data_IF_350939821844
#
_entry.id   IF_350939821844
#
_cell.length_a   1.000
_cell.length_b   1.000
_cell.length_c   1.000
_cell.angle_alpha   90.00
_cell.angle_beta   90.00
_cell.angle_gamma   90.00
#
_symmetry.space_group_name_H-M   'P 1'
#
loop_
_entity.id
_entity.type
_entity.pdbx_description
1 polymer ?
#
# COMPACT_ATOMS: atom_id res chain seq x y z
N UNK A 1 -29.72 7.24 -3.27
CA UNK A 1 -28.94 5.49 -3.68
C UNK A 1 -27.64 5.52 -3.43
N UNK A 2 -26.83 5.89 -4.86
CA UNK A 2 -25.27 6.10 -4.63
C UNK A 2 -24.41 6.58 -3.81
N UNK A 3 -25.08 7.97 -3.30
CA UNK A 3 -24.32 8.62 -2.08
C UNK A 3 -24.37 7.74 -0.83
N UNK A 4 -25.51 7.44 -0.85
CA UNK A 4 -25.92 6.51 0.91
C UNK A 4 -24.58 4.70 0.75
N UNK A 5 -24.22 4.64 -0.70
CA UNK A 5 -23.39 3.18 -0.89
C UNK A 5 -21.47 4.13 -0.53
N UNK A 6 -21.89 5.05 -1.03
CA UNK A 6 -20.17 5.28 -0.83
C UNK A 6 -20.24 6.51 0.36
N UNK A 7 -21.35 6.76 1.45
CA UNK A 7 -21.26 6.97 2.29
C UNK A 7 -20.87 5.74 3.34
N UNK A 8 -21.59 4.51 3.50
CA UNK A 8 -21.46 3.69 4.03
C UNK A 8 -20.30 2.62 3.51
N UNK A 9 -19.58 2.54 2.14
CA UNK A 9 -17.96 2.52 2.35
C UNK A 9 -17.17 2.83 2.96
N UNK A 10 -17.36 4.29 3.13
CA UNK A 10 -16.74 5.06 3.77
C UNK A 10 -16.69 5.12 5.04
N UNK A 11 -17.59 4.86 5.68
CA UNK A 11 -18.03 4.39 7.22
C UNK A 11 -17.33 2.88 7.45
N UNK A 12 -17.43 2.03 6.50
CA UNK A 12 -16.44 1.01 6.72
C UNK A 12 -14.96 0.78 6.67
N UNK A 13 -14.56 1.59 6.08
CA UNK A 13 -13.34 1.70 5.75
C UNK A 13 -12.21 2.96 6.64
N UNK A 14 -13.12 4.05 7.82
CA UNK A 14 -12.53 4.46 8.88
C UNK A 14 -12.71 3.43 9.73
N UNK A 15 -13.76 2.50 10.26
CA UNK A 15 -13.63 1.39 10.98
C UNK A 15 -12.28 0.79 10.66
N UNK A 16 -11.76 0.02 9.54
CA UNK A 16 -10.84 -0.91 9.35
C UNK A 16 -8.96 0.03 9.66
N UNK A 17 -9.58 1.13 9.33
CA UNK A 17 -8.40 2.08 9.55
C UNK A 17 -7.65 1.80 11.09
N UNK A 18 -8.28 1.56 12.36
CA UNK A 18 -7.65 1.27 12.97
C UNK A 18 -7.13 0.20 13.26
N UNK A 19 -7.40 -1.25 12.97
CA UNK A 19 -6.81 -2.42 12.10
C UNK A 19 -5.49 -2.59 11.36
N UNK A 20 -5.19 -1.71 10.64
CA UNK A 20 -4.55 -1.47 9.37
C UNK A 20 -3.37 -1.20 10.46
N UNK A 21 -3.50 0.00 11.53
CA UNK A 21 -2.79 1.18 11.86
C UNK A 21 -2.30 0.11 13.14
N UNK A 22 -2.91 -1.39 13.90
CA UNK A 22 -2.49 -2.17 14.58
C UNK A 22 -1.17 -3.16 13.64
N UNK A 23 -1.23 -3.48 12.45
CA UNK A 23 -0.35 -3.87 11.37
C UNK A 23 0.73 -3.45 10.89
N UNK A 24 0.45 -2.15 11.24
CA UNK A 24 1.80 -1.38 10.66
C UNK A 24 3.10 -1.65 12.00
N UNK A 25 2.35 -1.44 12.82
CA UNK A 25 2.98 -1.11 14.24
C UNK A 25 3.41 -2.47 14.62
N UNK A 26 3.24 -3.70 14.36
CA UNK A 26 3.84 -4.90 14.71
C UNK A 26 4.91 -5.00 13.37
N UNK A 27 4.76 -5.11 12.19
CA UNK A 27 5.65 -4.94 11.04
C UNK A 27 7.20 -3.43 11.79
N UNK A 28 6.54 -2.65 12.14
CA UNK A 28 7.65 -1.41 12.70
C UNK A 28 8.44 -1.91 13.96
N UNK A 29 7.69 -3.09 15.01
CA UNK A 29 8.36 -3.40 15.96
C UNK A 29 9.25 -5.16 15.46
N UNK A 30 8.66 -5.47 14.88
CA UNK A 30 9.93 -6.62 13.49
C UNK A 30 10.73 -5.95 13.10
N UNK A 31 10.75 -4.79 12.41
CA UNK A 31 11.84 -4.22 11.22
C UNK A 31 13.14 -3.52 12.53
N UNK A 32 12.85 -2.93 13.60
CA UNK A 32 13.45 -2.26 14.88
C UNK A 32 14.09 -3.13 15.27
N UNK A 33 13.50 -4.92 15.56
CA UNK A 33 14.24 -6.41 16.07
C UNK A 33 15.15 -6.90 15.04
N UNK A 34 15.00 -6.20 13.52
CA UNK A 34 15.71 -6.69 12.70
C UNK A 34 16.84 -5.93 12.56
N UNK A 35 16.89 -4.50 13.11
CA UNK A 35 17.87 -3.62 12.59
C UNK A 35 17.94 -3.14 11.72
N UNK A 36 16.70 -2.73 10.95
CA UNK A 36 16.26 -2.58 9.47
C UNK A 36 16.24 -0.91 9.31
N UNK A 37 16.97 -0.56 8.54
CA UNK A 37 17.56 1.07 8.63
C UNK A 37 15.49 1.95 8.26
N UNK A 38 15.63 2.67 9.38
CA UNK A 38 14.46 3.58 9.13
C UNK A 38 13.70 3.83 8.16
N UNK A 39 14.72 3.79 6.80
CA UNK A 39 14.42 4.25 5.51
C UNK A 39 13.68 3.68 4.78
N UNK A 40 13.81 2.14 4.93
CA UNK A 40 13.14 0.84 4.74
C UNK A 40 11.78 1.06 4.39
N UNK A 41 12.03 1.10 6.47
CA UNK A 41 10.28 1.18 6.92
C UNK A 41 9.42 2.00 6.36
N UNK A 42 9.94 3.18 6.19
CA UNK A 42 8.89 4.30 5.64
C UNK A 42 8.62 3.77 4.40
N UNK A 43 9.19 3.09 3.32
CA UNK A 43 9.07 2.94 1.67
C UNK A 43 8.27 1.88 1.73
N UNK A 44 8.19 0.91 2.73
CA UNK A 44 7.24 -0.10 3.10
C UNK A 44 5.84 0.24 3.79
N UNK A 45 5.80 0.87 4.47
CA UNK A 45 4.52 1.94 4.99
C UNK A 45 3.77 2.84 3.47
N UNK A 46 4.62 3.88 3.05
CA UNK A 46 4.40 4.36 1.71
C UNK A 46 3.71 2.96 0.49
N UNK A 47 4.28 1.74 0.13
CA UNK A 47 3.81 0.88 -0.28
C UNK A 47 2.68 0.12 0.35
N UNK A 48 2.47 -0.10 1.56
CA UNK A 48 0.81 -0.25 1.98
C UNK A 48 -0.22 0.67 2.01
N UNK A 49 0.15 1.82 2.17
CA UNK A 49 -0.63 3.09 2.29
C UNK A 49 -1.15 3.32 0.46
N UNK A 50 -0.45 3.15 0.03
CA UNK A 50 -0.83 3.16 -1.73
C UNK A 50 -1.61 2.41 -2.35
N UNK A 51 -1.47 0.92 -1.92
CA UNK A 51 -2.13 -0.04 -2.00
C UNK A 51 -3.97 -0.23 -1.80
N UNK A 52 -3.91 0.37 -0.50
CA UNK A 52 -5.15 0.38 -0.03
C UNK A 52 -6.06 1.91 -0.70
N UNK A 53 -5.17 2.85 -0.33
CA UNK A 53 -5.96 4.20 -1.47
C UNK A 53 -6.10 3.55 -2.64
N UNK A 54 -5.56 2.83 -3.37
CA UNK A 54 -5.57 2.33 -5.21
C UNK A 54 -7.09 1.84 -4.80
N UNK A 55 -6.63 0.21 -4.11
CA UNK A 55 -7.71 -0.29 -4.13
C UNK A 55 -9.40 0.17 -4.02
N UNK A 56 -9.35 0.49 -2.99
CA UNK A 56 -10.91 1.49 -2.52
C UNK A 56 -11.02 2.42 -3.40
N UNK A 57 -10.54 3.28 -4.26
CA UNK A 57 -10.54 3.81 -4.70
C UNK A 57 -11.42 3.30 -5.71
N UNK A 58 -10.87 2.33 -6.39
CA UNK A 58 -11.08 1.37 -7.80
C UNK A 58 -12.61 0.81 -7.18
N UNK A 59 -12.81 0.41 -5.98
CA UNK A 59 -13.95 0.01 -5.79
C UNK A 59 -15.00 0.82 -5.34
N UNK A 60 -14.75 2.39 -5.37
CA UNK A 60 -15.64 3.12 -5.23
C UNK A 60 -15.99 3.40 -6.96
N UNK A 61 -15.22 3.40 -7.69
CA UNK A 61 -15.17 3.65 -9.40
C UNK A 61 -16.35 2.57 -9.17
N UNK A 62 -16.46 1.39 -9.43
CA UNK A 62 -16.96 0.06 -9.51
C UNK A 62 -18.50 -0.01 -8.70
N UNK A 63 -18.60 0.94 -7.74
CA UNK A 63 -19.84 0.91 -7.16
C UNK A 63 -20.71 1.84 -7.35
N UNK A 64 -19.86 2.78 -7.89
CA UNK A 64 -20.38 4.24 -8.94
C UNK A 64 -20.69 3.60 -10.85
N UNK A 65 -20.71 2.37 -10.66
CA UNK A 65 -20.72 1.80 -12.09
C UNK A 65 -19.50 1.71 -13.16
N UNK A 66 -18.48 2.89 -12.96
CA UNK A 66 -17.62 3.06 -13.73
C UNK A 66 -16.17 1.69 -13.47
N UNK A 67 -16.40 0.92 -14.17
CA UNK A 67 -15.56 -0.15 -13.82
C UNK A 67 -14.63 0.04 -14.85
N UNK A 68 -14.23 0.76 -16.53
CA UNK A 68 -13.39 1.52 -16.92
C UNK A 68 -12.55 2.40 -16.04
N UNK A 69 -12.62 3.25 -15.60
CA UNK A 69 -12.47 4.10 -14.33
C UNK A 69 -11.78 3.40 -13.17
N UNK A 70 -12.34 2.47 -12.64
CA UNK A 70 -12.35 2.07 -11.37
C UNK A 70 -10.43 0.78 -11.67
N UNK A 71 -10.71 0.39 -13.66
CA UNK A 71 -9.09 -0.44 -13.70
C UNK A 71 -7.75 0.36 -14.24
N UNK A 72 -8.50 1.66 -14.24
CA UNK A 72 -7.32 2.85 -15.00
C UNK A 72 -6.57 2.74 -12.67
N UNK A 73 -7.78 3.42 -11.93
CA UNK A 73 -6.61 3.23 -10.91
C UNK A 73 -6.30 2.15 -10.20
N UNK A 74 -6.84 0.99 -10.12
CA UNK A 74 -5.90 -0.14 -9.87
C UNK A 74 -4.60 -0.14 -10.73
N UNK A 75 -4.82 0.34 -11.49
CA UNK A 75 -3.54 0.42 -12.80
C UNK A 75 -2.33 1.28 -12.14
N UNK A 76 -2.77 2.49 -12.22
CA UNK A 76 -2.10 3.44 -11.33
C UNK A 76 -1.55 3.18 -10.38
N UNK A 77 -2.01 2.58 -8.77
CA UNK A 77 -1.54 1.95 -7.84
C UNK A 77 -0.75 1.02 -7.90
N UNK A 78 -0.99 0.06 -9.05
CA UNK A 78 0.57 -0.46 -9.61
C UNK A 78 1.53 -0.24 -9.91
N UNK A 79 1.23 0.78 -10.79
CA UNK A 79 2.66 1.28 -11.13
C UNK A 79 3.39 1.85 -10.27
N UNK A 80 2.58 2.50 -8.89
CA UNK A 80 3.24 3.89 -8.36
C UNK A 80 3.62 2.46 -7.16
N UNK A 81 3.37 1.32 -7.15
CA UNK A 81 3.99 0.41 -5.79
C UNK A 81 5.64 0.00 -6.85
N UNK A 82 5.11 -0.26 -8.22
CA UNK A 82 6.21 -0.83 -8.84
C UNK A 82 7.29 -0.03 -8.65
N UNK A 83 7.60 1.59 -8.75
CA UNK A 83 8.07 3.01 -8.97
C UNK A 83 8.81 2.76 -7.53
N UNK A 84 8.00 2.50 -6.49
CA UNK A 84 8.16 2.32 -4.93
C UNK A 84 9.19 0.85 -4.79
N UNK A 85 9.05 -0.10 -5.26
CA UNK A 85 9.74 -1.18 -5.14
C UNK A 85 10.86 -1.43 -5.92
N UNK A 86 11.13 -0.50 -6.82
CA UNK A 86 12.55 -0.61 -7.57
C UNK A 86 13.68 0.05 -6.82
N UNK A 87 13.86 0.66 -5.94
CA UNK A 87 14.89 1.41 -4.81
C UNK A 87 15.14 0.43 -3.91
N UNK A 88 14.42 -0.37 -3.49
CA UNK A 88 14.39 -1.87 -2.41
C UNK A 88 14.87 -2.55 -3.00
N UNK A 89 14.53 -3.32 -4.66
CA UNK A 89 15.26 -3.89 -5.13
C UNK A 89 16.76 -3.52 -5.42
N UNK A 90 17.13 -2.37 -5.69
CA UNK A 90 18.60 -2.40 -6.32
C UNK A 90 19.45 -2.43 -4.78
N UNK A 91 19.07 -1.85 -3.87
CA UNK A 91 19.67 -2.26 -2.52
C UNK A 91 20.08 -3.46 -2.35
N UNK A 92 18.71 -4.33 -2.42
CA UNK A 92 19.09 -6.17 -1.66
C UNK A 92 20.04 -6.56 -3.02
N UNK A 93 19.64 -6.38 -4.44
CA UNK A 93 20.93 -6.53 -5.34
C UNK A 93 22.42 -6.18 -4.94
N UNK A 94 22.44 -5.04 -4.67
CA UNK A 94 23.98 -4.56 -4.60
C UNK A 94 24.16 -4.64 -2.95
N UNK A 95 23.46 -5.43 -2.27
CA UNK A 95 24.02 -6.40 -0.88
C UNK A 95 24.25 -7.17 -1.02
N UNK A 96 24.14 -7.74 -2.19
CA UNK A 96 24.13 -9.80 -2.19
C UNK A 96 25.51 -9.44 -3.23
N UNK A 97 25.63 -8.89 -4.14
CA UNK A 97 26.77 -8.82 -5.29
C UNK A 97 27.68 -8.35 -4.00
N UNK A 98 28.03 -7.35 -2.98
CA UNK A 98 28.77 -7.38 -1.66
C UNK A 98 29.21 -8.58 -1.24
N UNK A 99 28.84 -9.25 -0.89
CA UNK A 99 28.80 -10.60 -0.25
C UNK A 99 29.37 -11.14 -1.41
N UNK A 100 29.17 -11.77 -2.33
CA UNK A 100 29.61 -12.65 -3.39
C UNK A 100 31.46 -11.96 -3.27
N UNK A 101 32.41 -13.05 -2.76
CA UNK A 101 33.81 -12.97 -3.14
C UNK A 101 34.05 -12.76 -4.59
#
# INVERSE_FOLDING_TARGET
>A
AIILVIAASVAIMIGLLGKMATVIRMVEELAKRANVGTMHMNTLIKIMGVAYVAEYGAQICKDAGENSLASKVELAGKLTILSLSVPVVLVILETLLSIIP
#
